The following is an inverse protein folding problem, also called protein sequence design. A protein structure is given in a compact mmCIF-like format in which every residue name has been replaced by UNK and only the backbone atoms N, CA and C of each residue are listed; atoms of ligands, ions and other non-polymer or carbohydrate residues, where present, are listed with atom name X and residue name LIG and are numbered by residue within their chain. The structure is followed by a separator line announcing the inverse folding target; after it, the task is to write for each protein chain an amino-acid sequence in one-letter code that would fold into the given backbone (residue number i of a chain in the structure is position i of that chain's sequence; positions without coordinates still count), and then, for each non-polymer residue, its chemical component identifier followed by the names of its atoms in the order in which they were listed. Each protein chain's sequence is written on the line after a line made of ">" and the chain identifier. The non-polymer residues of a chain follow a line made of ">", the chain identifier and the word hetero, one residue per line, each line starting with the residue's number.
data_IF_297554667680
#
_entry.id   IF_297554667680
#
_cell.length_a   1.000
_cell.length_b   1.000
_cell.length_c   1.000
_cell.angle_alpha   90.00
_cell.angle_beta   90.00
_cell.angle_gamma   90.00
#
_symmetry.space_group_name_H-M   'P 1'
#
loop_
_entity.id
_entity.type
_entity.pdbx_description
1 polymer ?
#
# COMPACT_ATOMS: atom_id res chain seq x y z
N UNK A 1 -11.15 6.88 -1.81
CA UNK A 1 -11.81 7.52 -1.05
C UNK A 1 -12.89 7.02 0.05
N UNK A 2 -14.06 6.25 -0.67
CA UNK A 2 -15.00 5.69 0.09
C UNK A 2 -14.38 4.36 1.13
N UNK A 3 -13.73 4.58 0.87
CA UNK A 3 -13.17 3.63 2.35
C UNK A 3 -12.19 4.53 3.74
N UNK A 4 -11.69 5.35 3.00
CA UNK A 4 -11.25 6.64 4.14
C UNK A 4 -12.54 7.14 4.97
N UNK A 5 -13.64 7.40 4.08
CA UNK A 5 -14.86 8.02 4.89
C UNK A 5 -15.70 7.21 5.66
N UNK A 6 -15.83 5.63 5.41
CA UNK A 6 -16.30 4.59 6.09
C UNK A 6 -15.68 4.39 7.22
N UNK A 7 -13.89 4.89 7.59
CA UNK A 7 -13.10 4.57 8.41
C UNK A 7 -13.23 5.76 9.40
N UNK A 8 -13.63 7.22 8.90
CA UNK A 8 -13.50 8.52 9.36
C UNK A 8 -14.87 8.36 10.25
N UNK A 9 -15.92 7.75 9.52
CA UNK A 9 -17.22 7.58 10.37
C UNK A 9 -17.03 6.74 11.27
N UNK A 10 -16.93 5.43 11.25
CA UNK A 10 -16.02 4.24 12.12
C UNK A 10 -15.56 4.73 13.60
N UNK A 11 -14.46 6.03 13.23
CA UNK A 11 -13.60 6.46 14.34
C UNK A 11 -14.05 7.50 14.82
N UNK A 12 -15.57 8.11 14.35
CA UNK A 12 -16.50 8.96 15.08
C UNK A 12 -15.25 10.57 14.66
N UNK A 13 -14.71 10.48 13.71
CA UNK A 13 -13.50 11.56 12.96
C UNK A 13 -14.70 12.01 12.33
N UNK A 14 -14.02 14.07 11.80
CA UNK A 14 -15.17 14.14 11.07
C UNK A 14 -14.36 14.15 9.32
N UNK A 15 -14.75 13.74 8.27
CA UNK A 15 -14.20 13.81 7.03
C UNK A 15 -14.75 15.08 6.62
N UNK A 16 -14.07 16.07 6.00
CA UNK A 16 -14.28 17.14 5.55
C UNK A 16 -13.35 17.26 4.26
N UNK A 17 -13.79 18.37 3.24
CA UNK A 17 -13.55 18.28 1.84
C UNK A 17 -11.58 18.99 1.75
N UNK A 18 -11.11 19.46 2.97
CA UNK A 18 -9.84 19.53 3.30
C UNK A 18 -9.17 18.19 3.33
N UNK A 19 -9.67 17.44 4.10
CA UNK A 19 -8.98 15.85 4.62
C UNK A 19 -8.94 14.97 3.31
N UNK A 20 -10.21 15.34 2.70
CA UNK A 20 -10.36 14.64 0.97
C UNK A 20 -9.32 14.87 0.27
N UNK A 21 -9.33 16.15 0.10
CA UNK A 21 -8.18 16.56 -0.66
C UNK A 21 -6.41 16.26 -0.51
N UNK A 22 -6.57 15.95 0.68
CA UNK A 22 -4.93 15.25 1.76
C UNK A 22 -5.03 13.88 1.64
N UNK A 23 -6.18 13.20 1.61
CA UNK A 23 -6.25 11.84 1.29
C UNK A 23 -5.73 11.47 0.25
N UNK A 24 -7.01 12.02 -0.87
CA UNK A 24 -6.24 12.00 -2.76
C UNK A 24 -4.94 12.67 -3.23
N UNK A 25 -4.29 13.74 -2.37
CA UNK A 25 -2.94 13.84 -3.02
C UNK A 25 -1.77 12.59 -2.20
N UNK A 26 -2.19 12.17 -0.93
CA UNK A 26 -1.53 11.41 -0.75
C UNK A 26 -1.59 9.96 -1.14
N UNK A 27 -2.55 9.07 -1.68
CA UNK A 27 -3.22 8.33 -2.00
C UNK A 27 -3.51 7.84 -3.28
N UNK A 28 -3.56 8.88 -4.36
CA UNK A 28 -3.97 8.55 -5.64
C UNK A 28 -3.19 7.79 -6.81
N UNK A 29 -3.91 6.72 -7.20
CA UNK A 29 -3.33 6.41 -8.16
C UNK A 29 -2.53 7.55 -9.33
N UNK A 30 -2.67 8.13 -9.20
CA UNK A 30 -2.09 9.18 -10.15
C UNK A 30 -0.65 9.37 -9.59
N UNK A 31 -0.92 9.22 -8.40
CA UNK A 31 1.16 9.41 -7.73
C UNK A 31 2.00 8.26 -8.56
N UNK A 32 3.05 8.74 -8.21
CA UNK A 32 4.08 7.88 -8.85
C UNK A 32 4.48 6.92 -8.30
N UNK A 33 4.39 5.32 -8.90
CA UNK A 33 4.49 4.23 -7.66
C UNK A 33 6.32 4.11 -6.95
N UNK A 34 7.02 5.01 -7.86
CA UNK A 34 8.70 4.52 -6.96
C UNK A 34 8.88 6.10 -6.74
N UNK A 35 9.58 6.71 -6.00
CA UNK A 35 9.66 7.94 -5.45
C UNK A 35 11.66 8.35 -6.35
N UNK A 36 11.60 9.41 -6.81
CA UNK A 36 12.89 9.83 -7.44
C UNK A 36 13.58 9.93 -6.57
N UNK A 37 15.16 9.93 -6.55
CA UNK A 37 16.27 9.66 -6.34
C UNK A 37 16.35 11.60 -5.44
N UNK A 38 16.51 11.69 -4.10
CA UNK A 38 16.37 12.69 -3.42
C UNK A 38 15.14 13.24 -2.71
N UNK A 39 14.15 12.23 -3.01
CA UNK A 39 12.47 12.51 -2.44
C UNK A 39 12.26 11.03 -1.33
N UNK A 40 13.15 10.97 -0.77
CA UNK A 40 13.41 9.89 -0.36
C UNK A 40 12.00 9.55 0.93
N UNK A 41 11.75 11.47 1.83
CA UNK A 41 10.77 10.87 2.71
C UNK A 41 9.48 11.47 2.44
N UNK A 42 8.92 11.39 0.76
CA UNK A 42 7.80 11.33 0.18
C UNK A 42 6.86 10.15 0.58
N UNK A 43 5.37 11.13 1.26
CA UNK A 43 4.49 9.70 1.25
C UNK A 43 3.18 10.03 0.04
N UNK A 44 3.85 10.80 -1.15
CA UNK A 44 2.84 11.08 -1.93
C UNK A 44 3.21 9.68 -3.03
N UNK A 45 2.65 8.33 -3.23
CA UNK A 45 2.72 7.70 -3.66
C UNK A 45 1.50 7.08 -4.47
N UNK A 46 1.75 6.23 -5.38
CA UNK A 46 0.46 5.15 -5.64
C UNK A 46 0.15 4.10 -4.72
N UNK A 47 -0.34 4.34 -3.64
CA UNK A 47 -0.22 2.92 -2.33
C UNK A 47 -0.81 1.71 -2.64
N UNK A 48 -1.72 2.00 -3.85
CA UNK A 48 -1.99 0.19 -4.16
C UNK A 48 -0.80 -0.27 -4.95
N UNK A 49 -0.25 0.41 -6.15
CA UNK A 49 0.33 -0.17 -6.97
C UNK A 49 2.07 -0.24 -5.86
N UNK A 50 2.56 0.33 -5.13
CA UNK A 50 3.40 0.23 -4.12
C UNK A 50 3.91 -0.62 -3.27
N UNK A 51 2.66 -1.21 -2.41
CA UNK A 51 3.03 -2.20 -2.03
C UNK A 51 3.16 -3.36 -2.55
N UNK A 52 3.02 -3.19 -4.00
CA UNK A 52 3.97 -4.54 -4.56
C UNK A 52 5.16 -4.73 -5.05
N UNK A 53 5.45 -3.42 -4.96
CA UNK A 53 6.82 -3.26 -5.58
C UNK A 53 7.74 -4.27 -5.02
N UNK A 54 8.02 -4.93 -3.97
CA UNK A 54 8.49 -5.92 -3.78
C UNK A 54 8.59 -7.46 -4.62
N UNK A 55 7.83 -7.31 -5.78
CA UNK A 55 7.65 -8.37 -5.97
C UNK A 55 8.46 -8.71 -7.35
N UNK A 56 9.09 -7.68 -8.11
CA UNK A 56 10.54 -6.69 -8.66
C UNK A 56 11.38 -6.54 -8.51
N UNK A 57 11.57 -6.07 -6.97
CA UNK A 57 12.79 -5.52 -6.02
C UNK A 57 13.70 -7.40 -5.67
N UNK A 58 12.69 -8.00 -5.28
CA UNK A 58 13.45 -9.58 -5.10
C UNK A 58 13.77 -10.36 -5.78
N UNK A 59 14.20 -11.17 -5.95
CA UNK A 59 14.91 -12.20 -6.56
C UNK A 59 13.78 -13.40 -6.19
N UNK A 60 13.09 -14.37 -6.92
CA UNK A 60 11.89 -15.31 -7.07
C UNK A 60 12.98 -15.99 -5.49
N UNK A 61 14.05 -16.59 -5.30
CA UNK A 61 14.37 -17.33 -3.85
C UNK A 61 13.90 -16.46 -2.78
N UNK A 62 14.06 -15.05 -3.08
CA UNK A 62 14.26 -14.11 -1.95
C UNK A 62 12.69 -14.27 -1.52
N UNK A 63 11.38 -14.23 -2.23
CA UNK A 63 10.03 -14.37 -2.10
C UNK A 63 9.61 -15.72 -1.66
N UNK A 64 10.15 -16.40 -1.92
CA UNK A 64 10.37 -18.15 -1.11
C UNK A 64 10.42 -17.95 -0.24
N UNK A 65 12.20 -17.20 0.14
CA UNK A 65 12.25 -17.48 1.72
C UNK A 65 11.85 -16.87 2.73
N UNK A 66 10.64 -15.58 2.24
CA UNK A 66 9.75 -14.65 2.48
C UNK A 66 8.77 -15.22 3.16
N UNK A 67 8.37 -16.31 2.04
CA UNK A 67 6.92 -16.67 1.86
C UNK A 67 7.14 -17.84 3.22
N UNK A 68 7.81 -18.96 3.37
CA UNK A 68 8.49 -19.78 4.17
C UNK A 68 8.38 -19.44 5.63
N UNK A 69 9.31 -18.12 6.24
CA UNK A 69 9.37 -17.63 6.86
C UNK A 69 7.79 -17.43 7.83
N UNK A 70 7.19 -16.51 6.82
CA UNK A 70 5.52 -15.98 7.23
C UNK A 70 4.32 -16.61 7.00
N UNK A 71 4.76 -17.84 6.33
CA UNK A 71 3.83 -19.18 6.00
C UNK A 71 2.62 -18.97 7.23
N UNK A 72 2.89 -19.17 8.63
CA UNK A 72 2.14 -19.61 9.41
C UNK A 72 1.21 -18.28 9.65
N UNK A 73 1.35 -17.44 9.16
CA UNK A 73 0.30 -16.02 8.92
C UNK A 73 -0.23 -15.75 7.55
N UNK A 74 0.30 -15.60 6.50
CA UNK A 74 0.08 -15.68 4.97
C UNK A 74 -1.02 -16.27 4.57
N UNK A 75 -1.14 -17.52 5.11
CA UNK A 75 -2.27 -18.05 4.36
C UNK A 75 -3.15 -17.68 4.71
N UNK A 76 -3.86 -17.07 6.13
CA UNK A 76 -4.70 -16.25 6.63
C UNK A 76 -4.96 -14.64 6.04
N UNK A 77 -4.32 -14.51 5.05
CA UNK A 77 -4.38 -12.90 4.59
C UNK A 77 -4.10 -13.49 3.00
N UNK A 78 -3.39 -13.70 2.54
CA UNK A 78 -3.08 -13.63 0.63
C UNK A 78 -3.34 -14.85 0.27
N UNK A 79 -3.70 -14.70 -1.05
CA UNK A 79 -3.89 -16.31 -1.38
C UNK A 79 -2.95 -16.57 -2.27
N UNK A 80 -2.04 -18.00 -2.55
CA UNK A 80 -1.07 -18.39 -3.04
C UNK A 80 -0.54 -17.86 -4.39
N UNK A 81 -1.42 -17.38 -5.18
CA UNK A 81 -1.87 -16.27 -6.03
C UNK A 81 -1.43 -14.78 -6.19
N UNK A 82 -1.20 -14.68 -4.85
CA UNK A 82 -1.27 -13.20 -4.46
C UNK A 82 0.75 -13.13 -4.42
N UNK A 83 1.30 -14.42 -4.73
CA UNK A 83 2.68 -14.35 -4.44
C UNK A 83 3.43 -14.25 -5.49
N UNK A 84 2.68 -14.67 -6.52
CA UNK A 84 3.20 -14.91 -7.68
C UNK A 84 3.94 -13.41 -8.87
#
# INVERSE_FOLDING_TARGET
>A
AVEFRKLYDKLGLRYTRKIEMIIEKSSSEKNPVELARGRQHSIQLNSEETIKNWKSRLLPGEIEKIYQITRPIVDRYYHPGDWE
#
